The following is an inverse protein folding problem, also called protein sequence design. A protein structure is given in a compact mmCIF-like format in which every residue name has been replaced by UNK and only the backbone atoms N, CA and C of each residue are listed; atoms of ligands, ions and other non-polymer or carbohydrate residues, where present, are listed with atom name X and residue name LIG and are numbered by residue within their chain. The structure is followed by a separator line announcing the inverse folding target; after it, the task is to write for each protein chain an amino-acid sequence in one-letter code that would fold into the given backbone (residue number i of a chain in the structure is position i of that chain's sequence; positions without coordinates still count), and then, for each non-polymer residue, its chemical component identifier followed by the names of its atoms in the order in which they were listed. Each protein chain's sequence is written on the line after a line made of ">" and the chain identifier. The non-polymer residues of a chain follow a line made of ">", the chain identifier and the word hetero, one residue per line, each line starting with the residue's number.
data_IF_295218337211
#
_entry.id   IF_295218337211
#
_cell.length_a   1.000
_cell.length_b   1.000
_cell.length_c   1.000
_cell.angle_alpha   90.00
_cell.angle_beta   90.00
_cell.angle_gamma   90.00
#
_symmetry.space_group_name_H-M   'P 1'
#
loop_
_entity.id
_entity.type
_entity.pdbx_description
1 polymer ?
#
# COMPACT_ATOMS: atom_id res chain seq x y z
N UNK A 1 48.51 -74.14 36.76
CA UNK A 1 47.09 -73.92 36.09
C UNK A 1 46.82 -72.54 36.14
N UNK A 2 46.96 -70.99 35.16
CA UNK A 2 47.13 -69.54 35.63
C UNK A 2 46.47 -69.33 34.06
N UNK A 3 45.24 -68.31 34.02
CA UNK A 3 44.40 -67.83 33.54
C UNK A 3 45.35 -66.51 32.67
N UNK A 4 45.10 -66.94 31.56
CA UNK A 4 45.74 -65.52 30.43
C UNK A 4 44.06 -64.35 30.61
N UNK A 5 44.84 -63.07 30.94
CA UNK A 5 43.63 -62.13 30.58
C UNK A 5 43.96 -61.44 29.30
N UNK A 6 42.87 -61.35 28.35
CA UNK A 6 42.55 -60.29 27.44
C UNK A 6 42.70 -59.33 27.60
N UNK A 7 43.26 -58.35 27.00
CA UNK A 7 43.18 -56.84 27.08
C UNK A 7 42.37 -56.53 25.69
N UNK A 8 41.29 -55.97 25.93
CA UNK A 8 40.78 -55.63 24.50
C UNK A 8 40.99 -53.90 24.61
N UNK A 9 41.26 -53.79 23.44
CA UNK A 9 41.48 -52.06 23.03
C UNK A 9 39.99 -51.51 22.35
N UNK A 10 39.71 -50.84 23.26
CA UNK A 10 38.56 -50.28 22.74
C UNK A 10 39.07 -48.89 21.67
N UNK A 11 38.77 -48.77 20.48
CA UNK A 11 39.24 -47.83 19.65
C UNK A 11 38.26 -46.77 19.77
N UNK A 12 38.48 -45.28 20.03
CA UNK A 12 37.36 -44.19 20.30
C UNK A 12 37.80 -43.99 18.95
N UNK A 13 37.11 -44.11 17.96
CA UNK A 13 36.89 -43.43 16.58
C UNK A 13 35.73 -41.99 16.88
N UNK A 14 36.83 -40.62 17.15
CA UNK A 14 36.05 -39.74 16.74
C UNK A 14 35.91 -39.31 15.36
N UNK A 15 34.28 -39.05 15.23
CA UNK A 15 34.07 -38.67 13.97
C UNK A 15 33.88 -37.09 14.17
N UNK A 16 34.63 -36.23 13.30
CA UNK A 16 34.24 -34.94 13.04
C UNK A 16 33.09 -34.70 12.21
N UNK A 17 31.90 -34.52 12.87
CA UNK A 17 30.93 -34.08 11.74
C UNK A 17 31.43 -32.54 11.58
N UNK A 18 31.80 -32.48 10.44
CA UNK A 18 32.41 -30.95 9.33
C UNK A 18 30.58 -30.37 9.12
N UNK A 19 30.27 -30.02 9.52
CA UNK A 19 28.89 -28.78 9.16
C UNK A 19 29.52 -27.66 8.31
N UNK A 20 29.11 -28.25 7.00
CA UNK A 20 29.00 -27.40 5.85
C UNK A 20 27.93 -26.65 5.78
N UNK A 21 28.43 -25.44 6.17
CA UNK A 21 27.76 -24.24 6.25
C UNK A 21 27.43 -24.07 4.96
N UNK A 22 26.17 -24.27 4.62
CA UNK A 22 25.78 -24.20 2.95
C UNK A 22 25.43 -22.53 3.13
N UNK A 23 26.24 -22.02 2.19
CA UNK A 23 25.96 -20.63 1.96
C UNK A 23 25.14 -20.77 1.33
N UNK A 24 23.90 -20.11 1.48
CA UNK A 24 22.91 -19.84 0.48
C UNK A 24 23.08 -18.89 -0.34
N UNK A 25 23.10 -18.85 -1.95
CA UNK A 25 23.19 -17.84 -2.62
C UNK A 25 22.36 -16.42 -2.70
N UNK A 26 22.86 -15.73 -3.17
CA UNK A 26 22.19 -14.46 -2.85
C UNK A 26 20.79 -14.99 -3.99
N UNK A 27 19.52 -14.33 -3.64
CA UNK A 27 18.26 -14.75 -3.96
C UNK A 27 18.12 -13.17 -5.03
N UNK A 28 17.64 -13.32 -6.44
CA UNK A 28 17.55 -11.81 -7.35
C UNK A 28 15.97 -11.94 -7.49
N UNK A 29 15.12 -10.77 -7.29
CA UNK A 29 13.70 -10.98 -7.85
C UNK A 29 13.74 -9.74 -8.26
N UNK A 30 13.14 -9.67 -9.71
CA UNK A 30 12.87 -8.61 -11.02
C UNK A 30 11.45 -8.45 -11.02
N UNK A 31 11.32 -7.04 -10.87
CA UNK A 31 10.12 -6.54 -11.37
C UNK A 31 10.03 -5.39 -12.51
N UNK A 32 8.95 -5.83 -13.75
CA UNK A 32 9.07 -4.27 -14.52
C UNK A 32 8.50 -3.63 -14.29
N UNK A 33 8.19 -2.36 -14.90
CA UNK A 33 7.25 -0.72 -14.44
C UNK A 33 6.49 -0.83 -16.09
N UNK A 34 5.31 -1.14 -16.30
CA UNK A 34 4.61 -1.11 -17.36
C UNK A 34 3.52 0.63 -17.11
N UNK A 35 3.56 1.06 -17.71
CA UNK A 35 2.70 1.93 -18.20
C UNK A 35 2.27 2.22 -19.86
N UNK A 36 1.26 2.42 -19.78
CA UNK A 36 0.49 2.02 -21.24
C UNK A 36 0.68 1.20 -22.39
N UNK A 37 1.65 0.29 -21.89
CA UNK A 37 1.79 -1.28 -22.54
C UNK A 37 3.19 -1.28 -22.29
N UNK A 38 3.78 -0.28 -22.34
CA UNK A 38 5.28 -0.11 -22.50
C UNK A 38 5.70 -0.66 -21.30
N UNK A 39 7.42 -0.72 -21.75
CA UNK A 39 7.88 -1.06 -20.40
C UNK A 39 8.83 -0.10 -19.97
N UNK A 40 8.69 1.25 -19.52
CA UNK A 40 9.34 2.30 -18.84
C UNK A 40 10.62 2.12 -17.47
N UNK A 41 10.43 0.56 -17.15
CA UNK A 41 11.70 0.74 -15.85
C UNK A 41 11.33 -0.38 -15.16
N UNK A 42 12.43 -0.85 -13.90
CA UNK A 42 12.56 -1.65 -13.54
C UNK A 42 12.79 -1.38 -11.96
N UNK A 43 12.36 -2.82 -11.07
CA UNK A 43 13.07 -3.02 -9.70
C UNK A 43 13.35 -4.21 -9.45
N UNK A 44 14.78 -4.25 -9.67
CA UNK A 44 15.47 -5.58 -9.09
C UNK A 44 16.25 -5.55 -7.57
N UNK A 45 15.75 -6.60 -6.68
CA UNK A 45 16.34 -6.62 -5.51
C UNK A 45 17.01 -7.93 -4.95
N UNK A 46 18.22 -7.95 -4.73
CA UNK A 46 18.72 -8.77 -4.42
C UNK A 46 18.88 -9.30 -2.73
N UNK A 47 18.95 -10.14 -2.13
CA UNK A 47 18.84 -10.76 -1.06
C UNK A 47 19.85 -11.69 -0.88
N UNK A 48 21.05 -11.35 0.11
CA UNK A 48 22.19 -11.84 1.10
C UNK A 48 21.71 -12.18 2.25
N UNK A 49 21.50 -13.04 3.00
CA UNK A 49 21.47 -13.58 3.81
C UNK A 49 20.05 -12.64 5.08
N UNK A 50 20.26 -11.59 5.84
CA UNK A 50 20.02 -10.39 6.25
C UNK A 50 19.95 -9.05 4.98
N UNK A 51 20.42 -8.88 4.30
CA UNK A 51 20.92 -7.18 3.42
C UNK A 51 20.10 -7.72 2.23
N UNK A 52 19.75 -6.64 2.31
CA UNK A 52 18.69 -6.75 0.62
C UNK A 52 19.32 -5.21 -0.30
N UNK A 53 19.71 -5.29 -1.15
CA UNK A 53 19.82 -4.44 -2.20
C UNK A 53 19.03 -4.35 -3.44
N UNK A 54 18.48 -3.10 -3.39
CA UNK A 54 17.49 -2.78 -4.71
C UNK A 54 18.02 -1.85 -5.52
N UNK A 55 17.93 -1.85 -6.45
CA UNK A 55 17.57 -0.73 -7.31
C UNK A 55 16.54 -0.72 -8.26
N UNK A 56 15.67 0.52 -8.34
CA UNK A 56 14.67 0.99 -8.78
C UNK A 56 14.97 2.19 -9.63
N UNK A 57 14.60 2.25 -11.03
CA UNK A 57 14.80 3.24 -12.17
C UNK A 57 13.42 2.91 -13.14
N UNK A 58 12.86 4.36 -12.93
CA UNK A 58 11.77 4.12 -14.16
C UNK A 58 12.57 5.86 -15.05
N UNK A 59 12.57 5.32 -16.27
CA UNK A 59 12.11 6.09 -17.53
C UNK A 59 11.06 6.62 -18.24
N UNK A 60 10.40 7.52 -18.19
CA UNK A 60 9.21 7.94 -19.03
C UNK A 60 9.41 9.14 -19.55
N UNK A 61 9.70 9.31 -20.75
CA UNK A 61 10.12 10.48 -21.65
C UNK A 61 11.41 11.20 -21.15
N UNK A 62 12.42 10.60 -20.39
CA UNK A 62 13.38 11.55 -19.99
C UNK A 62 12.98 11.85 -18.03
N UNK A 63 11.44 11.42 -17.92
CA UNK A 63 11.71 11.40 -16.11
C UNK A 63 11.36 9.98 -15.05
N UNK A 64 11.23 9.59 -13.85
CA UNK A 64 10.80 8.75 -13.27
C UNK A 64 12.04 8.58 -12.63
N UNK A 65 11.57 8.10 -10.95
CA UNK A 65 12.88 7.94 -10.29
C UNK A 65 13.68 7.23 -10.59
N UNK A 66 14.92 7.74 -9.86
CA UNK A 66 16.50 6.53 -9.94
C UNK A 66 17.27 6.30 -8.50
N UNK A 67 16.19 5.25 -7.71
CA UNK A 67 16.79 5.13 -6.52
C UNK A 67 17.48 3.81 -6.23
N UNK A 68 18.65 3.91 -5.01
CA UNK A 68 19.33 2.96 -4.75
C UNK A 68 19.03 2.87 -3.58
N UNK A 69 18.65 1.37 -2.91
CA UNK A 69 18.26 1.02 -1.64
C UNK A 69 19.03 0.22 -0.90
N UNK A 70 19.22 -0.02 0.68
CA UNK A 70 19.82 -1.10 1.37
C UNK A 70 18.92 -1.16 2.56
N UNK A 71 18.92 -2.53 3.07
CA UNK A 71 18.04 -2.68 3.94
C UNK A 71 19.24 -3.82 4.47
N UNK A 72 19.10 -3.81 6.14
CA UNK A 72 19.37 -4.71 7.03
C UNK A 72 18.03 -5.04 7.97
N UNK A 73 17.47 -6.78 7.52
CA UNK A 73 16.20 -7.21 8.55
C UNK A 73 16.58 -7.98 9.31
N UNK A 74 15.77 -8.12 10.77
CA UNK A 74 15.81 -9.43 11.84
C UNK A 74 15.35 -10.07 11.09
N UNK A 75 15.08 -11.95 12.00
CA UNK A 75 14.80 -12.78 11.57
C UNK A 75 13.36 -12.88 11.50
N UNK A 76 12.42 -11.71 11.43
CA UNK A 76 10.99 -11.50 11.36
C UNK A 76 10.93 -10.54 9.71
N UNK A 77 12.28 -10.43 9.13
CA UNK A 77 11.96 -9.08 7.84
C UNK A 77 11.60 -8.50 8.44
N UNK A 78 11.56 -7.29 9.65
CA UNK A 78 11.28 -5.94 10.11
C UNK A 78 13.11 -5.17 9.19
N UNK A 79 13.07 -4.35 9.09
CA UNK A 79 14.54 -3.70 8.64
C UNK A 79 14.95 -2.93 10.06
N UNK A 80 15.89 -3.31 10.49
CA UNK A 80 16.94 -2.69 11.22
C UNK A 80 17.91 -1.68 10.87
N UNK A 81 17.87 -1.37 9.31
CA UNK A 81 18.58 -0.16 8.87
C UNK A 81 18.05 0.04 7.63
N UNK A 82 17.58 1.11 6.60
CA UNK A 82 17.21 1.37 5.41
C UNK A 82 17.89 2.63 5.00
N UNK A 83 18.50 2.54 3.97
CA UNK A 83 18.56 3.81 3.63
C UNK A 83 18.32 3.75 2.06
N UNK A 84 17.77 4.58 1.65
CA UNK A 84 17.56 5.07 0.12
C UNK A 84 17.97 6.15 -0.59
N UNK A 85 18.45 6.57 -1.71
CA UNK A 85 19.43 7.54 -2.23
C UNK A 85 19.11 7.68 -3.38
N UNK A 86 19.58 8.82 -4.28
CA UNK A 86 19.53 9.04 -5.57
C UNK A 86 18.53 9.93 -6.23
N UNK A 87 17.23 10.28 -7.28
CA UNK A 87 16.72 11.01 -7.44
C UNK A 87 15.28 11.12 -7.36
N UNK A 88 14.13 11.60 -7.04
CA UNK A 88 12.57 11.68 -6.66
C UNK A 88 12.45 11.83 -8.63
N UNK A 89 11.00 11.18 -8.45
CA UNK A 89 10.25 11.61 -10.00
C UNK A 89 10.75 12.70 -10.55
N UNK A 90 10.79 14.01 -9.88
CA UNK A 90 11.12 15.44 -10.45
C UNK A 90 12.36 15.65 -10.43
N UNK A 91 13.60 14.95 -10.22
CA UNK A 91 14.61 14.65 -10.39
C UNK A 91 15.29 15.63 -9.28
N UNK A 92 14.87 15.82 -8.12
CA UNK A 92 15.33 16.12 -6.61
C UNK A 92 16.20 14.97 -5.61
N UNK A 93 17.10 15.34 -5.15
CA UNK A 93 17.71 13.97 -4.48
C UNK A 93 16.83 13.74 -3.45
N UNK A 94 17.39 12.56 -3.66
CA UNK A 94 16.87 11.75 -2.66
C UNK A 94 18.31 11.08 -1.60
N UNK A 95 18.00 11.27 -0.37
CA UNK A 95 18.74 10.69 1.24
C UNK A 95 17.90 11.07 2.06
N UNK A 96 17.65 9.65 2.08
CA UNK A 96 17.16 8.83 3.13
C UNK A 96 17.64 8.04 3.97
N UNK A 97 17.04 7.88 5.77
CA UNK A 97 17.76 6.82 6.47
C UNK A 97 17.06 6.61 7.78
N UNK A 98 16.96 5.42 7.67
CA UNK A 98 16.10 4.78 9.07
C UNK A 98 17.59 3.47 9.77
N UNK A 99 17.26 3.49 11.24
CA UNK A 99 18.09 2.74 11.69
C UNK A 99 17.28 2.52 13.23
N UNK A 100 17.30 1.42 14.07
CA UNK A 100 17.08 0.50 14.83
C UNK A 100 18.06 -0.10 15.87
N UNK A 101 18.62 0.85 16.69
CA UNK A 101 20.29 -0.01 17.54
C UNK A 101 19.34 -0.44 18.71
N UNK A 102 18.16 -1.57 19.37
CA UNK A 102 17.53 -2.56 19.73
C UNK A 102 16.89 -1.47 20.74
N UNK A 103 16.79 -0.10 21.19
CA UNK A 103 16.39 0.51 22.08
C UNK A 103 15.59 2.23 21.18
N UNK A 104 15.99 2.01 20.46
CA UNK A 104 15.42 3.19 19.77
C UNK A 104 15.52 3.70 18.02
N UNK A 105 14.62 3.87 17.53
CA UNK A 105 14.76 3.94 16.45
C UNK A 105 14.72 5.56 15.81
N UNK A 106 15.73 5.84 14.67
CA UNK A 106 16.09 7.34 14.47
C UNK A 106 15.58 7.34 13.03
N UNK A 107 14.85 8.21 12.19
CA UNK A 107 14.92 8.56 11.02
C UNK A 107 14.95 9.80 10.52
N UNK A 108 15.74 10.02 8.93
CA UNK A 108 15.73 11.32 8.36
C UNK A 108 15.30 11.29 6.75
N UNK A 109 14.44 11.70 6.60
CA UNK A 109 14.39 11.92 5.13
C UNK A 109 14.59 13.61 4.73
N UNK A 110 14.18 14.00 4.06
CA UNK A 110 14.02 15.23 2.87
C UNK A 110 12.25 16.08 3.80
N UNK A 111 11.38 15.18 3.80
CA UNK A 111 10.23 15.53 4.63
C UNK A 111 9.86 15.67 5.72
N UNK A 112 11.10 14.56 6.41
CA UNK A 112 11.04 14.94 8.35
C UNK A 112 12.04 13.88 8.95
N UNK A 113 12.41 13.73 10.28
CA UNK A 113 13.14 13.71 10.81
C UNK A 113 13.17 13.40 12.19
N UNK A 114 13.44 12.40 13.06
CA UNK A 114 13.24 12.15 14.28
C UNK A 114 13.28 10.86 15.13
N UNK A 115 13.19 10.52 15.94
CA UNK A 115 13.17 9.38 16.81
C UNK A 115 12.29 9.30 17.84
N UNK A 116 12.40 7.58 17.96
CA UNK A 116 11.14 6.85 19.33
C UNK A 116 11.95 6.01 19.34
N UNK A 117 11.57 5.83 21.04
CA UNK A 117 11.89 4.38 22.02
C UNK A 117 10.96 3.69 21.41
N UNK A 118 11.51 2.35 21.91
CA UNK A 118 11.01 0.94 21.45
C UNK A 118 11.83 -0.12 21.43
N UNK A 119 10.93 -0.66 21.89
CA UNK A 119 11.33 -2.52 22.16
C UNK A 119 11.76 -3.51 21.25
N UNK A 120 11.19 -3.21 20.47
CA UNK A 120 11.02 -3.96 19.34
C UNK A 120 11.40 -3.14 18.07
N UNK A 121 12.23 -3.72 17.01
CA UNK A 121 12.42 -2.90 15.68
C UNK A 121 10.71 -2.19 15.60
N UNK A 122 10.61 -1.25 14.95
CA UNK A 122 9.39 -0.78 14.53
C UNK A 122 9.50 -0.89 12.84
N UNK A 123 8.33 -0.97 12.50
CA UNK A 123 8.11 -0.51 10.82
C UNK A 123 7.84 1.04 10.73
N UNK A 124 9.22 1.21 9.91
CA UNK A 124 9.15 2.73 9.36
C UNK A 124 8.66 3.14 8.20
N UNK A 125 7.51 3.84 7.26
CA UNK A 125 7.38 4.20 6.16
C UNK A 125 8.55 5.07 5.58
N UNK A 126 9.23 4.80 4.82
CA UNK A 126 9.73 5.32 4.11
C UNK A 126 9.31 6.46 2.74
N UNK A 127 9.77 7.57 2.92
CA UNK A 127 9.24 8.86 2.44
C UNK A 127 9.63 8.59 0.73
N UNK A 128 10.67 8.15 -0.33
CA UNK A 128 10.54 7.97 -1.32
C UNK A 128 11.02 6.79 -1.60
N UNK A 129 10.43 6.38 -1.22
CA UNK A 129 9.74 4.51 -1.77
C UNK A 129 10.05 3.52 -3.17
N UNK A 130 10.90 2.79 -3.51
CA UNK A 130 10.62 1.59 -4.55
C UNK A 130 9.41 1.27 -4.28
N UNK A 131 8.28 -0.06 -5.50
CA UNK A 131 7.75 -0.60 -5.12
C UNK A 131 7.94 -1.69 -4.13
N UNK A 132 9.18 -2.19 -3.77
CA UNK A 132 9.82 -2.26 -3.09
C UNK A 132 9.52 -2.74 -1.75
N UNK A 133 9.22 -1.39 -1.29
CA UNK A 133 9.15 -1.27 -0.06
C UNK A 133 7.38 -2.02 0.13
N UNK A 134 6.61 -1.44 -0.61
CA UNK A 134 5.17 -2.75 -0.49
C UNK A 134 5.57 -3.89 0.11
N UNK A 135 6.75 -4.10 -0.60
CA UNK A 135 6.62 -5.78 -0.63
C UNK A 135 6.76 -6.27 1.51
N UNK A 136 7.65 -5.28 1.33
CA UNK A 136 8.64 -5.17 3.20
C UNK A 136 7.24 -4.76 3.94
N UNK A 137 6.27 -4.18 3.62
CA UNK A 137 5.29 -4.03 4.30
C UNK A 137 4.35 -4.91 4.64
N UNK A 138 3.98 -5.64 3.57
CA UNK A 138 2.73 -6.41 3.79
C UNK A 138 3.57 -7.91 4.78
N UNK A 139 4.44 -7.99 4.23
CA UNK A 139 5.09 -9.19 4.69
C UNK A 139 5.01 -8.91 6.17
N UNK A 140 5.70 -8.05 6.90
CA UNK A 140 5.57 -7.31 8.17
C UNK A 140 3.96 -7.51 8.73
N UNK A 141 2.69 -7.21 8.46
CA UNK A 141 1.55 -6.98 8.40
C UNK A 141 1.12 -8.50 8.63
N UNK A 142 1.56 -9.43 7.07
CA UNK A 142 1.14 -10.86 7.62
C UNK A 142 1.58 -11.46 8.46
N UNK A 143 3.02 -11.42 9.23
CA UNK A 143 3.57 -11.76 10.72
C UNK A 143 2.54 -11.47 11.70
N UNK A 144 1.55 -10.19 11.63
CA UNK A 144 1.39 -9.15 12.92
C UNK A 144 -0.53 -9.56 13.11
N UNK A 145 -0.31 -9.64 14.41
CA UNK A 145 -1.60 -9.94 14.86
C UNK A 145 -2.49 -8.81 13.81
N UNK A 146 -3.73 -9.54 13.32
CA UNK A 146 -4.82 -8.76 12.77
C UNK A 146 -4.20 -7.95 11.60
N UNK A 147 -3.33 -8.01 11.46
CA UNK A 147 -2.91 -7.70 10.12
C UNK A 147 -2.49 -6.21 9.67
N UNK A 148 -2.20 -5.71 11.48
CA UNK A 148 -2.49 -4.58 11.90
C UNK A 148 -0.65 -3.80 12.40
N UNK A 149 -0.45 -2.95 11.94
CA UNK A 149 1.22 -2.78 12.97
C UNK A 149 0.92 -0.79 12.85
N UNK A 150 1.33 -0.43 14.22
CA UNK A 150 1.56 0.84 14.20
C UNK A 150 3.02 1.20 13.92
N UNK A 151 3.27 2.22 12.51
CA UNK A 151 4.34 2.58 12.06
C UNK A 151 5.12 3.75 12.33
N UNK A 152 6.10 4.03 12.14
CA UNK A 152 7.22 5.29 12.18
C UNK A 152 7.23 6.13 10.40
N UNK A 153 6.88 7.31 10.66
CA UNK A 153 7.04 7.80 11.73
C UNK A 153 5.68 8.45 12.42
N UNK A 154 4.88 8.16 12.30
CA UNK A 154 3.14 7.99 12.55
C UNK A 154 2.30 7.24 11.69
N UNK A 155 1.33 6.81 12.20
CA UNK A 155 0.35 5.93 11.39
C UNK A 155 -0.04 4.61 11.94
N UNK A 156 -0.71 4.02 11.45
CA UNK A 156 -1.12 2.22 11.04
C UNK A 156 -1.30 2.34 9.67
N UNK A 157 0.24 1.20 9.44
CA UNK A 157 -0.97 0.37 8.31
C UNK A 157 -1.81 -0.89 8.85
N UNK A 158 -2.79 -1.34 7.78
CA UNK A 158 -3.38 -2.43 7.67
C UNK A 158 -3.59 -3.03 6.56
N UNK A 159 -3.49 -4.33 6.30
CA UNK A 159 -3.47 -5.25 4.90
C UNK A 159 -5.03 -5.90 4.81
N UNK A 160 -5.50 -6.09 4.31
CA UNK A 160 -6.38 -6.69 3.78
C UNK A 160 -6.53 -7.74 2.61
N UNK A 161 -6.75 -9.11 3.11
CA UNK A 161 -6.98 -10.28 2.14
C UNK A 161 -8.27 -9.60 1.41
N UNK A 162 -8.06 -9.66 -0.26
CA UNK A 162 -9.15 -9.81 -1.12
C UNK A 162 -9.80 -10.94 -1.84
N UNK A 163 -8.85 -11.64 -2.33
CA UNK A 163 -9.12 -13.00 -3.38
C UNK A 163 -7.58 -13.86 -3.65
N UNK A 164 -7.83 -14.90 -3.96
CA UNK A 164 -6.50 -15.83 -4.20
C UNK A 164 -6.98 -15.71 -5.80
N UNK A 165 -5.81 -15.54 -6.62
CA UNK A 165 -6.26 -15.72 -8.34
C UNK A 165 -4.90 -16.66 -8.73
N UNK A 166 -5.05 -16.75 -10.20
CA UNK A 166 -4.50 -17.09 -11.44
C UNK A 166 -3.46 -15.77 -12.15
N UNK A 167 -2.27 -15.84 -11.81
CA UNK A 167 -1.82 -15.13 -13.10
C UNK A 167 -1.31 -15.90 -14.17
N UNK A 168 -1.43 -15.45 -15.47
CA UNK A 168 -0.65 -16.48 -16.64
C UNK A 168 -1.51 -17.49 -16.65
N UNK A 169 -1.05 -18.47 -17.92
CA UNK A 169 -1.66 -20.05 -18.27
C UNK A 169 -0.40 -20.59 -17.86
N UNK A 170 -0.96 -22.08 -18.18
CA UNK A 170 -0.06 -23.29 -18.45
C UNK A 170 1.25 -23.34 -17.92
N UNK A 171 1.99 -23.59 -18.02
CA UNK A 171 3.76 -23.62 -17.49
C UNK A 171 3.67 -22.04 -16.30
N UNK A 172 3.42 -21.13 -17.14
CA UNK A 172 3.66 -19.94 -16.85
C UNK A 172 2.81 -19.73 -15.67
N UNK A 173 1.12 -20.37 -15.44
CA UNK A 173 0.54 -19.83 -14.08
C UNK A 173 1.24 -19.88 -12.87
N UNK A 174 1.30 -18.37 -12.14
CA UNK A 174 1.34 -18.48 -11.34
C UNK A 174 0.42 -17.95 -9.56
N UNK A 175 0.12 -19.10 -8.83
CA UNK A 175 -1.15 -18.52 -7.61
C UNK A 175 -0.11 -17.58 -6.99
N UNK A 176 -1.52 -16.26 -6.98
CA UNK A 176 -0.91 -15.47 -6.29
C UNK A 176 -2.13 -14.49 -5.29
N UNK A 177 -2.15 -14.08 -4.00
CA UNK A 177 -2.93 -13.65 -3.46
C UNK A 177 -3.02 -11.91 -3.47
N UNK A 178 -4.03 -11.23 -4.03
CA UNK A 178 -4.88 -9.80 -3.81
C UNK A 178 -4.70 -9.77 -2.78
N UNK A 179 -4.43 -8.52 -2.33
CA UNK A 179 -4.41 -7.62 -0.92
C UNK A 179 -4.08 -6.02 -1.15
N UNK A 180 -4.87 -5.90 -0.43
CA UNK A 180 -5.19 -4.18 -0.46
C UNK A 180 -4.55 -3.85 1.04
N UNK A 181 -3.65 -2.93 0.71
CA UNK A 181 -2.61 -2.11 1.53
C UNK A 181 -3.33 -0.63 2.34
N UNK A 182 -3.47 -0.42 3.54
CA UNK A 182 -4.00 1.11 3.84
C UNK A 182 -3.20 1.36 4.74
N UNK A 183 -3.04 2.79 4.63
CA UNK A 183 -2.68 3.57 6.04
C UNK A 183 -0.90 4.36 5.67
N UNK A 184 -0.86 4.06 4.47
CA UNK A 184 0.36 5.13 3.60
C UNK A 184 -0.23 6.34 2.67
N UNK A 185 -1.58 6.04 1.85
CA UNK A 185 -1.50 6.94 1.04
C UNK A 185 -3.32 7.22 1.45
N UNK A 186 -3.94 8.54 1.02
CA UNK A 186 -5.10 8.55 0.99
C UNK A 186 -6.20 7.50 0.84
N UNK A 187 -5.57 6.87 -0.62
CA UNK A 187 -5.95 5.99 -1.73
C UNK A 187 -4.75 4.78 -0.97
N UNK A 188 -6.01 3.41 -0.49
CA UNK A 188 -4.72 1.77 -0.69
C UNK A 188 -4.39 1.77 -1.78
N UNK A 189 -3.60 1.04 -2.08
CA UNK A 189 -2.66 0.49 -2.68
C UNK A 189 -3.21 -1.05 -2.60
N UNK A 190 -3.34 -1.35 -4.38
CA UNK A 190 -3.25 -2.69 -4.25
C UNK A 190 -2.03 -3.67 -4.94
N UNK A 191 -1.85 -5.10 -4.11
CA UNK A 191 -0.60 -5.45 -4.16
C UNK A 191 -1.10 -7.41 -4.43
N UNK A 192 -0.22 -7.98 -5.13
CA UNK A 192 -0.16 -9.20 -5.34
C UNK A 192 1.15 -10.15 -4.75
N UNK A 193 1.22 -11.05 -3.80
CA UNK A 193 2.18 -11.72 -2.89
C UNK A 193 2.15 -13.16 -3.22
N UNK A 194 2.35 -13.75 -4.03
CA UNK A 194 3.10 -15.27 -4.54
C UNK A 194 3.21 -15.97 -3.13
N UNK A 195 2.93 -17.46 -3.37
CA UNK A 195 2.83 -18.29 -2.10
C UNK A 195 4.09 -18.48 -1.22
N UNK A 196 5.43 -18.00 -1.51
CA UNK A 196 6.43 -17.48 -0.92
C UNK A 196 6.06 -15.68 -0.17
N UNK A 197 4.83 -15.34 -0.18
CA UNK A 197 4.77 -13.72 0.49
C UNK A 197 6.03 -12.58 -0.62
N UNK A 198 6.19 -12.93 -1.65
CA UNK A 198 7.17 -12.06 -2.46
C UNK A 198 6.31 -11.46 -3.27
N UNK A 199 6.65 -9.97 -3.56
CA UNK A 199 5.83 -9.11 -4.52
C UNK A 199 5.50 -9.72 -5.60
N UNK A 200 4.23 -9.94 -6.11
CA UNK A 200 4.43 -10.19 -7.95
C UNK A 200 3.84 -9.13 -8.22
N UNK A 201 2.57 -8.73 -7.78
CA UNK A 201 2.73 -7.46 -8.89
C UNK A 201 2.00 -6.40 -8.01
N UNK A 202 2.22 -4.88 -8.14
CA UNK A 202 1.49 -4.13 -7.26
C UNK A 202 1.10 -2.52 -8.39
N UNK A 203 -0.03 -2.02 -8.24
CA UNK A 203 -1.01 -0.90 -8.57
C UNK A 203 -0.78 0.32 -8.42
N UNK A 204 -0.31 1.20 -9.52
CA UNK A 204 -0.83 2.93 -9.47
C UNK A 204 -1.25 3.49 -10.33
N UNK A 205 -1.82 4.89 -10.16
CA UNK A 205 -2.20 5.32 -11.28
C UNK A 205 -1.39 5.32 -11.98
N UNK A 206 -1.86 4.72 -13.63
CA UNK A 206 -1.41 4.44 -14.69
C UNK A 206 0.06 3.38 -15.14
N UNK A 207 0.38 3.24 -13.40
CA UNK A 207 1.28 1.87 -13.89
C UNK A 207 1.33 0.79 -13.40
N UNK A 208 1.37 -0.43 -13.79
CA UNK A 208 1.38 -1.68 -12.79
C UNK A 208 3.08 -1.87 -12.88
N UNK A 209 3.39 -2.73 -11.47
CA UNK A 209 4.27 -3.52 -11.48
C UNK A 209 4.65 -4.60 -11.36
N UNK A 210 4.87 -5.80 -12.16
CA UNK A 210 4.93 -6.99 -12.41
C UNK A 210 6.21 -7.53 -12.72
N UNK A 211 6.11 -8.79 -11.73
CA UNK A 211 7.03 -9.97 -11.73
C UNK A 211 7.69 -9.71 -13.14
N UNK A 212 9.17 -9.97 -13.91
CA UNK A 212 9.60 -10.25 -14.66
C UNK A 212 9.18 -11.02 -15.48
N UNK A 213 8.96 -11.47 -16.94
CA UNK A 213 7.85 -12.87 -17.35
C UNK A 213 6.27 -12.67 -17.93
N UNK A 214 5.98 -11.59 -16.90
CA UNK A 214 4.37 -11.47 -16.91
C UNK A 214 4.00 -9.77 -17.35
N UNK A 215 4.81 -9.22 -18.30
CA UNK A 215 4.21 -8.39 -18.88
C UNK A 215 3.13 -8.40 -20.12
N UNK A 216 2.98 -9.61 -20.33
CA UNK A 216 2.14 -9.71 -21.50
C UNK A 216 0.73 -9.64 -20.81
N UNK A 217 0.52 -9.63 -18.84
CA UNK A 217 -0.67 -9.95 -18.41
C UNK A 217 -1.19 -8.51 -17.95
N UNK A 218 -0.38 -7.31 -18.52
CA UNK A 218 -0.45 -6.08 -17.69
C UNK A 218 -2.01 -5.94 -17.85
N UNK A 219 -2.77 -5.70 -19.23
CA UNK A 219 -4.00 -5.89 -19.10
C UNK A 219 -5.36 -6.34 -18.25
N UNK A 220 -5.03 -7.78 -18.19
CA UNK A 220 -5.78 -8.76 -17.22
C UNK A 220 -5.58 -7.93 -16.03
N UNK A 221 -4.20 -7.46 -15.28
CA UNK A 221 -3.57 -7.15 -13.92
C UNK A 221 -4.96 -5.65 -13.63
N UNK A 222 -4.71 -4.79 -14.92
CA UNK A 222 -5.25 -3.32 -15.03
C UNK A 222 -6.94 -3.64 -14.86
N UNK A 223 -7.43 -4.83 -15.49
CA UNK A 223 -8.51 -5.04 -15.35
C UNK A 223 -9.33 -5.80 -14.35
N UNK A 224 -8.72 -6.53 -13.63
CA UNK A 224 -9.07 -6.80 -12.12
C UNK A 224 -8.59 -5.95 -10.97
N UNK A 225 -7.70 -4.66 -10.88
CA UNK A 225 -7.70 -3.53 -10.57
C UNK A 225 -8.65 -2.39 -10.15
N UNK A 226 -9.62 -2.55 -11.73
CA UNK A 226 -10.15 -1.76 -11.55
C UNK A 226 -11.57 -2.58 -11.18
N UNK A 227 -11.37 -3.57 -11.26
CA UNK A 227 -12.94 -4.61 -10.61
C UNK A 227 -12.80 -4.25 -9.26
N UNK A 228 -11.70 -4.31 -8.61
CA UNK A 228 -11.64 -4.40 -7.30
C UNK A 228 -11.81 -2.94 -6.50
N UNK A 229 -11.11 -1.84 -7.70
CA UNK A 229 -11.35 -0.78 -7.16
C UNK A 229 -12.97 -0.14 -7.19
N UNK A 230 -13.89 -1.00 -7.72
CA UNK A 230 -15.09 -0.28 -8.16
C UNK A 230 -16.37 -1.50 -7.31
N UNK A 231 -15.49 -2.44 -7.24
CA UNK A 231 -16.05 -3.03 -5.76
C UNK A 231 -16.11 -2.03 -4.24
N UNK A 232 -15.05 -1.55 -4.60
CA UNK A 232 -14.38 -1.08 -3.09
C UNK A 232 -15.43 0.27 -3.01
N UNK A 233 -15.31 0.67 -4.04
CA UNK A 233 -16.34 2.14 -4.28
C UNK A 233 -17.39 2.14 -4.12
N UNK A 234 -18.21 0.87 -4.73
CA UNK A 234 -19.66 0.33 -4.52
C UNK A 234 -20.02 0.18 -2.95
N UNK A 235 -19.08 -0.74 -2.15
CA UNK A 235 -19.02 -1.01 -0.78
C UNK A 235 -19.05 0.16 -0.03
N UNK A 236 -18.16 1.34 -0.46
CA UNK A 236 -17.96 2.61 0.43
C UNK A 236 -19.15 3.61 0.18
N UNK A 237 -20.06 3.59 -0.91
CA UNK A 237 -21.53 4.23 -1.58
C UNK A 237 -22.69 3.43 -0.19
N UNK A 238 -22.70 2.11 -0.48
CA UNK A 238 -23.81 1.37 0.26
C UNK A 238 -23.60 1.77 1.76
N UNK A 239 -22.40 1.91 2.19
CA UNK A 239 -22.16 2.24 3.78
C UNK A 239 -22.21 3.84 4.60
N UNK A 240 -21.98 4.35 3.31
CA UNK A 240 -21.72 6.22 3.55
C UNK A 240 -22.94 6.70 3.09
N UNK A 241 -23.57 6.52 2.27
CA UNK A 241 -24.85 7.05 1.47
C UNK A 241 -26.11 6.65 2.21
N UNK A 242 -26.33 8.43 3.01
CA UNK A 242 -28.07 8.56 2.97
C UNK A 242 -29.03 8.49 2.42
N UNK A 243 -29.75 7.46 2.25
CA UNK A 243 -30.82 7.56 1.52
C UNK A 243 -32.33 7.77 2.27
N UNK A 244 -33.28 8.75 1.86
CA UNK A 244 -34.12 9.34 2.19
C UNK A 244 -35.43 8.76 1.42
N UNK A 245 -36.30 7.94 1.95
CA UNK A 245 -37.49 7.88 1.08
C UNK A 245 -38.46 9.05 0.76
N UNK A 246 -38.28 9.79 2.01
CA UNK A 246 -38.90 11.07 2.28
C UNK A 246 -38.50 12.32 1.21
N UNK A 247 -39.02 13.13 1.02
CA UNK A 247 -38.60 14.16 0.49
C UNK A 247 -37.27 15.22 1.25
N UNK A 248 -36.42 15.46 0.62
CA UNK A 248 -34.99 16.28 1.78
C UNK A 248 -35.60 17.99 1.46
N UNK A 249 -35.81 18.18 2.53
CA UNK A 249 -35.66 20.04 2.63
C UNK A 249 -34.28 20.38 2.83
N UNK A 250 -33.43 21.39 2.15
CA UNK A 250 -32.37 21.81 2.46
C UNK A 250 -32.84 23.18 2.59
N UNK A 251 -32.32 24.06 3.97
CA UNK A 251 -32.89 25.09 4.28
C UNK A 251 -31.86 25.73 4.55
N UNK A 252 -32.08 27.46 4.65
CA UNK A 252 -30.90 28.19 5.13
C UNK A 252 -29.67 27.94 4.09
N UNK A 253 -30.33 27.99 2.52
CA UNK A 253 -29.01 27.70 1.94
C UNK A 253 -29.11 28.84 0.54
N UNK A 254 -27.81 28.99 -0.16
CA UNK A 254 -27.78 30.11 -1.67
C UNK A 254 -27.32 29.21 -2.00
N UNK A 255 -28.27 29.49 -3.69
CA UNK A 255 -27.88 28.54 -4.67
C UNK A 255 -27.05 29.14 -5.40
N UNK A 256 -25.99 28.45 -5.67
CA UNK A 256 -24.91 29.15 -6.67
C UNK A 256 -25.36 29.12 -8.65
N UNK A 257 -25.51 30.25 -9.21
CA UNK A 257 -25.81 30.10 -10.64
C UNK A 257 -24.60 30.88 -11.32
N UNK A 258 -24.35 29.03 -11.81
CA UNK A 258 -22.87 29.29 -12.94
C UNK A 258 -22.91 30.11 -14.29
N UNK A 259 -23.95 30.48 -14.43
CA UNK A 259 -24.30 31.18 -15.76
C UNK A 259 -24.63 32.46 -15.55
N UNK A 260 -24.92 33.22 -14.37
CA UNK A 260 -24.71 34.42 -13.82
C UNK A 260 -23.41 34.47 -13.00
N UNK A 261 -22.61 33.41 -12.47
CA UNK A 261 -21.70 33.86 -11.50
C UNK A 261 -22.14 34.35 -10.31
N UNK A 262 -23.23 34.32 -9.74
CA UNK A 262 -23.77 34.73 -9.06
C UNK A 262 -24.51 34.07 -7.52
N UNK A 263 -24.50 33.93 -6.53
CA UNK A 263 -25.42 33.75 -5.49
C UNK A 263 -26.17 34.27 -5.20
N UNK A 264 -27.29 33.31 -5.20
CA UNK A 264 -29.00 33.40 -5.40
C UNK A 264 -29.26 34.59 -3.18
N UNK A 265 -30.40 34.52 -3.31
CA UNK A 265 -30.89 34.79 -1.91
C UNK A 265 -30.72 33.47 -1.21
N UNK A 266 -31.25 34.12 0.29
CA UNK A 266 -31.17 32.69 1.00
C UNK A 266 -32.67 32.04 0.82
N UNK A 267 -32.22 30.88 0.59
CA UNK A 267 -33.20 29.83 0.04
C UNK A 267 -33.61 28.38 0.63
N UNK A 268 -34.83 27.84 0.33
CA UNK A 268 -35.07 26.18 0.69
C UNK A 268 -34.76 25.66 -0.68
N UNK A 269 -33.92 24.61 -0.91
CA UNK A 269 -33.84 23.52 -1.94
C UNK A 269 -34.93 21.89 -1.43
N UNK A 270 -35.61 21.92 -2.18
CA UNK A 270 -36.48 21.02 -1.86
C UNK A 270 -35.65 19.56 -3.28
N UNK A 271 -35.64 18.22 -2.56
CA UNK A 271 -35.43 17.45 -3.16
C UNK A 271 -36.33 16.15 -3.06
N UNK A 272 -36.76 15.70 -4.38
CA UNK A 272 -37.57 14.28 -4.39
C UNK A 272 -37.12 13.42 -5.57
N UNK A 273 -37.09 12.07 -5.12
CA UNK A 273 -36.28 11.10 -5.90
C UNK A 273 -34.97 11.18 -6.90
N UNK A 274 -34.48 11.95 -6.10
CA UNK A 274 -33.03 12.73 -6.52
C UNK A 274 -33.03 14.01 -7.99
N UNK A 275 -34.08 14.26 -7.64
CA UNK A 275 -34.37 15.60 -8.74
C UNK A 275 -34.71 16.56 -7.32
N UNK A 276 -34.34 17.89 -8.13
CA UNK A 276 -34.49 19.24 -7.50
C UNK A 276 -35.75 19.54 -8.00
N UNK A 277 -36.62 19.87 -7.08
CA UNK A 277 -38.65 19.88 -7.15
C UNK A 277 -38.81 21.43 -7.06
N UNK A 278 -37.92 21.96 -6.51
CA UNK A 278 -37.96 23.42 -6.06
C UNK A 278 -36.91 24.14 -5.06
N UNK A 279 -37.05 25.44 -5.66
CA UNK A 279 -36.09 26.12 -4.63
C UNK A 279 -37.26 27.48 -4.42
N UNK A 280 -37.17 27.42 -3.09
CA UNK A 280 -38.15 28.24 -2.41
C UNK A 280 -37.26 29.78 -1.83
N UNK A 281 -38.08 31.27 -1.77
CA UNK A 281 -37.44 31.22 -0.55
C UNK A 281 -37.48 31.76 0.34
N UNK A 282 -36.48 31.53 1.97
CA UNK A 282 -36.55 30.88 3.30
C UNK A 282 -37.49 31.72 4.05
N UNK A 283 -38.24 32.94 3.66
CA UNK A 283 -39.35 33.65 4.31
C UNK A 283 -40.81 32.53 3.67
N UNK A 284 -40.59 32.31 2.78
CA UNK A 284 -41.53 31.45 2.54
C UNK A 284 -41.65 29.78 2.75
N UNK A 285 -40.78 29.29 2.94
CA UNK A 285 -40.45 28.02 3.69
C UNK A 285 -41.50 27.81 4.66
N UNK A 286 -42.27 27.01 4.81
CA UNK A 286 -43.53 26.82 5.97
C UNK A 286 -42.61 25.20 6.65
N UNK A 287 -42.29 25.84 7.74
CA UNK A 287 -41.89 24.74 8.58
C UNK A 287 -43.10 23.61 9.18
N UNK A 288 -44.38 23.66 8.56
CA UNK A 288 -45.37 22.88 9.19
C UNK A 288 -45.17 21.61 8.72
N UNK A 289 -44.80 21.38 7.31
CA UNK A 289 -44.60 20.63 6.69
C UNK A 289 -44.08 19.13 7.31
N UNK A 290 -44.79 18.13 7.89
CA UNK A 290 -44.75 17.06 8.15
C UNK A 290 -43.79 15.84 7.13
N UNK A 291 -43.47 14.58 7.60
CA UNK A 291 -43.08 13.75 7.27
C UNK A 291 -41.74 14.43 5.44
N UNK A 292 -40.99 14.84 6.12
CA UNK A 292 -40.00 15.42 4.95
C UNK A 292 -38.49 15.33 5.90
N UNK A 293 -37.47 14.96 5.60
CA UNK A 293 -35.85 15.23 5.93
C UNK A 293 -34.90 16.46 6.01
N UNK A 294 -35.22 17.06 7.08
CA UNK A 294 -35.04 18.81 7.17
C UNK A 294 -33.46 18.70 7.41
N UNK A 295 -32.31 19.56 6.25
CA UNK A 295 -31.29 19.78 6.81
C UNK A 295 -31.01 21.19 6.80
N UNK A 296 -30.72 21.72 7.56
CA UNK A 296 -30.03 23.02 8.20
C UNK A 296 -28.72 23.20 7.35
N UNK A 297 -29.11 23.98 6.60
CA UNK A 297 -27.29 24.36 5.67
C UNK A 297 -26.74 25.81 6.34
N UNK A 298 -26.76 26.26 7.30
CA UNK A 298 -26.43 26.92 7.95
C UNK A 298 -26.28 28.09 7.73
N UNK A 299 -26.59 28.97 6.00
CA UNK A 299 -26.16 29.76 5.52
C UNK A 299 -24.92 29.42 4.30
N UNK A 300 -25.19 27.80 4.29
CA UNK A 300 -23.92 27.52 3.11
C UNK A 300 -24.16 27.74 1.41
N UNK A 301 -23.84 27.30 0.88
CA UNK A 301 -23.87 27.52 -0.39
C UNK A 301 -24.01 26.22 -1.08
N UNK A 302 -25.10 26.11 -2.10
CA UNK A 302 -25.16 24.68 -2.89
C UNK A 302 -24.61 25.27 -3.87
N UNK A 303 -24.00 24.65 -4.84
CA UNK A 303 -23.17 24.17 -5.85
C UNK A 303 -23.58 23.40 -7.13
N UNK A 304 -23.39 23.34 -8.06
CA UNK A 304 -23.90 22.41 -9.36
C UNK A 304 -22.90 21.08 -9.10
N UNK A 305 -22.88 20.21 -9.21
CA UNK A 305 -22.03 18.87 -8.87
C UNK A 305 -21.31 19.05 -10.34
N UNK A 306 -19.69 18.30 -9.83
CA UNK A 306 -19.08 18.34 -11.45
C UNK A 306 -19.06 16.69 -11.83
#
# INVERSE_FOLDING_TARGET
>A
MTPSTVRALLALGACAALASTATQAATVERLVVLQGGENVGHVVGTTDGNRVSVDYRVDNNGRGPKLSETLRLDRRGIPLEWTVSGSSLMGGEVAESYRYDGARARWKSQADQGEAAATTAPVYIVNDDSPWATGVYARALLAAPGQRLDVLPAGTLRLEKLRDTTVGSGAAAAQVTVYRLSGINLEPTLLMLDAGQRLFAQFSDGSVVVRAGYESEEQNLRRLSRELEIEAARALQLRLAHRHAQPIRIRNVRVFDPAAGTLGAPSTVVVMRGRIVGVLPLAEDDMRVTDQVMIDGEGGTLVPGL
#
